data_IF_514379927357
#
_entry.id   IF_514379927357
#
_cell.length_a   1.000
_cell.length_b   1.000
_cell.length_c   1.000
_cell.angle_alpha   90.00
_cell.angle_beta   90.00
_cell.angle_gamma   90.00
#
_symmetry.space_group_name_H-M   'P 1'
#
loop_
_entity.id
_entity.type
_entity.pdbx_description
1 polymer ?
#
# COMPACT_ATOMS: atom_id res chain seq x y z
N UNK A 1 2.40 -47.47 -2.26
CA UNK A 1 2.89 -46.60 -2.88
C UNK A 1 1.67 -45.38 -3.59
N UNK A 2 0.42 -46.41 -3.58
CA UNK A 2 -0.33 -44.89 -3.91
C UNK A 2 0.06 -43.67 -2.89
N UNK A 3 -0.72 -43.59 -1.59
CA UNK A 3 -0.41 -42.70 -0.30
C UNK A 3 0.55 -41.92 -0.71
N UNK A 4 1.51 -42.10 -0.93
CA UNK A 4 3.05 -41.73 -0.80
C UNK A 4 3.20 -40.65 -1.83
N UNK A 5 2.54 -41.14 -3.01
CA UNK A 5 2.59 -40.61 -4.74
C UNK A 5 1.52 -39.20 -4.61
N UNK A 6 0.46 -39.29 -3.99
CA UNK A 6 -0.50 -38.54 -3.41
C UNK A 6 -0.01 -37.85 -2.82
N UNK A 7 0.78 -37.83 -1.84
CA UNK A 7 1.03 -36.94 -0.66
C UNK A 7 2.54 -36.15 -1.49
N UNK A 8 3.41 -37.07 -2.19
CA UNK A 8 4.46 -36.06 -2.91
C UNK A 8 4.17 -35.23 -3.81
N UNK A 9 2.89 -35.55 -4.94
CA UNK A 9 2.21 -34.74 -5.28
C UNK A 9 1.90 -33.22 -4.69
N UNK A 10 1.23 -33.51 -3.93
CA UNK A 10 0.67 -32.42 -3.10
C UNK A 10 1.32 -31.25 -2.29
N UNK A 11 2.48 -31.46 -2.01
CA UNK A 11 3.99 -31.07 -1.60
C UNK A 11 4.17 -30.18 -2.78
N UNK A 12 4.38 -31.01 -3.87
CA UNK A 12 5.39 -30.09 -5.38
C UNK A 12 4.21 -29.70 -5.93
N UNK A 13 2.89 -29.16 -5.51
CA UNK A 13 1.82 -27.95 -5.55
C UNK A 13 1.97 -26.94 -5.00
N UNK A 14 2.42 -27.35 -3.49
CA UNK A 14 2.31 -26.14 -2.58
C UNK A 14 3.21 -25.48 -2.83
N UNK A 15 4.68 -26.38 -2.91
CA UNK A 15 5.85 -25.41 -3.44
C UNK A 15 5.98 -24.77 -4.22
N UNK A 16 5.30 -24.84 -5.53
CA UNK A 16 5.21 -24.49 -6.86
C UNK A 16 4.58 -23.19 -6.82
N UNK A 17 3.69 -22.73 -5.88
CA UNK A 17 2.32 -22.15 -5.58
C UNK A 17 2.75 -20.86 -4.68
N UNK A 18 4.38 -20.55 -4.89
CA UNK A 18 5.02 -19.30 -4.03
C UNK A 18 5.57 -18.72 -5.37
N UNK A 19 4.91 -18.15 -6.34
CA UNK A 19 5.61 -17.09 -6.82
C UNK A 19 6.07 -15.95 -5.52
N UNK A 20 7.51 -15.30 -5.12
CA UNK A 20 7.81 -14.32 -4.60
C UNK A 20 7.26 -13.45 -4.90
N UNK A 21 5.96 -13.00 -3.82
CA UNK A 21 4.93 -11.95 -3.86
C UNK A 21 5.97 -11.00 -3.22
N UNK A 22 6.48 -10.04 -3.81
CA UNK A 22 7.30 -9.44 -2.95
C UNK A 22 6.56 -8.18 -1.58
N UNK A 23 5.40 -8.12 -2.44
CA UNK A 23 4.07 -7.19 -1.82
C UNK A 23 3.15 -8.21 -1.56
N UNK A 24 2.21 -7.33 -0.75
CA UNK A 24 1.01 -7.68 -0.41
C UNK A 24 0.54 -6.45 -1.77
N UNK A 25 -0.82 -6.50 -2.93
CA UNK A 25 -1.26 -5.92 -3.47
C UNK A 25 -2.33 -5.64 -3.62
N UNK A 26 -3.13 -5.19 -4.29
CA UNK A 26 -4.56 -5.27 -4.69
C UNK A 26 -5.17 -6.50 -5.58
N UNK A 27 -4.78 -7.36 -5.68
CA UNK A 27 -5.12 -8.67 -6.00
C UNK A 27 -5.49 -9.49 -4.59
N UNK A 28 -4.21 -9.63 -3.51
CA UNK A 28 -4.74 -9.82 -2.29
C UNK A 28 -5.78 -9.25 -1.67
N UNK A 29 -5.57 -7.83 -1.57
CA UNK A 29 -6.93 -7.30 -1.22
C UNK A 29 -8.32 -7.49 -1.74
N UNK A 30 -8.60 -7.63 -3.01
CA UNK A 30 -9.67 -7.85 -3.36
C UNK A 30 -9.67 -9.72 -3.37
N UNK A 31 -8.98 -10.57 -2.79
CA UNK A 31 -9.22 -11.65 -2.68
C UNK A 31 -9.96 -11.79 -0.89
N UNK A 32 -9.68 -10.93 -0.04
CA UNK A 32 -10.02 -10.83 0.64
C UNK A 32 -11.32 -10.69 0.86
N UNK A 33 -12.00 -10.01 -0.07
CA UNK A 33 -13.65 -9.49 -0.45
C UNK A 33 -14.49 -11.33 -1.05
N UNK A 34 -13.59 -11.57 -1.84
CA UNK A 34 -13.66 -13.08 -2.43
C UNK A 34 -14.31 -14.03 -0.82
N UNK A 35 -13.40 -13.73 -0.23
CA UNK A 35 -12.96 -15.14 0.89
C UNK A 35 -13.72 -15.14 1.73
N UNK A 36 -14.24 -13.73 1.76
CA UNK A 36 -15.34 -13.43 3.28
C UNK A 36 -16.96 -13.15 2.64
N UNK A 37 -17.02 -14.12 1.22
CA UNK A 37 -18.33 -13.85 0.58
C UNK A 37 -19.38 -14.17 1.47
N UNK A 38 -19.29 -15.98 2.09
CA UNK A 38 -20.59 -16.25 2.54
C UNK A 38 -20.60 -15.56 3.57
N UNK A 39 -19.09 -15.17 4.30
CA UNK A 39 -19.94 -14.36 5.57
C UNK A 39 -18.84 -12.98 5.74
N UNK A 40 -20.02 -12.26 5.24
CA UNK A 40 -19.63 -10.61 4.65
C UNK A 40 -19.36 -10.12 6.13
N UNK A 41 -19.56 -10.33 7.71
CA UNK A 41 -19.48 -9.33 8.46
C UNK A 41 -18.03 -9.70 9.02
N UNK A 42 -16.84 -11.08 8.49
CA UNK A 42 -15.55 -10.81 8.36
C UNK A 42 -14.41 -9.67 7.51
N UNK A 43 -15.78 -9.41 6.49
CA UNK A 43 -14.52 -8.24 5.50
C UNK A 43 -14.22 -7.43 6.26
N UNK A 44 -14.45 -6.52 6.72
CA UNK A 44 -14.41 -5.40 7.50
C UNK A 44 -13.50 -5.75 8.56
N UNK A 45 -13.68 -6.30 9.64
CA UNK A 45 -12.80 -6.73 10.50
C UNK A 45 -11.59 -7.50 9.80
N UNK A 46 -11.33 -8.30 8.25
CA UNK A 46 -10.11 -8.47 8.43
C UNK A 46 -9.47 -7.63 7.86
N UNK A 47 -9.71 -6.62 6.99
CA UNK A 47 -9.15 -5.57 6.55
C UNK A 47 -8.62 -4.68 7.86
N UNK A 48 -9.10 -4.19 8.68
CA UNK A 48 -8.61 -3.72 9.85
C UNK A 48 -7.71 -4.15 10.11
N UNK A 49 -7.74 -5.59 10.74
CA UNK A 49 -6.52 -6.21 10.78
C UNK A 49 -5.20 -5.88 9.90
N UNK A 50 -5.72 -6.21 9.01
CA UNK A 50 -3.92 -5.97 8.09
C UNK A 50 -3.87 -4.76 7.65
N UNK A 51 -4.61 -3.03 7.80
CA UNK A 51 -3.98 -2.38 7.64
C UNK A 51 -3.55 -1.86 9.05
N UNK A 52 -4.35 -2.22 10.25
CA UNK A 52 -3.20 -2.33 11.95
C UNK A 52 -2.08 -2.62 12.00
N UNK A 53 -2.20 -3.92 11.37
CA UNK A 53 -0.83 -4.43 11.38
C UNK A 53 0.29 -3.90 10.79
N UNK A 54 0.11 -3.43 9.43
CA UNK A 54 0.88 -2.28 8.64
C UNK A 54 1.19 -1.00 9.57
N UNK A 55 -0.12 -0.52 10.14
CA UNK A 55 0.59 0.90 11.06
C UNK A 55 1.12 0.43 11.74
N UNK A 56 1.05 -0.35 12.86
CA UNK A 56 1.93 -0.80 14.05
C UNK A 56 3.76 -1.09 13.55
N UNK A 57 3.43 -2.14 12.02
CA UNK A 57 4.85 -2.20 11.50
C UNK A 57 5.46 -0.96 11.05
N UNK A 58 4.84 -0.27 11.05
CA UNK A 58 5.28 1.26 10.81
C UNK A 58 5.81 2.09 11.63
N UNK A 59 5.12 2.72 12.72
CA UNK A 59 5.24 2.49 14.01
C UNK A 59 6.14 2.02 14.24
N UNK A 60 6.49 1.16 14.63
CA UNK A 60 8.09 0.04 15.12
C UNK A 60 9.37 0.61 14.37
N UNK A 61 9.14 0.56 12.71
CA UNK A 61 10.19 1.05 12.01
C UNK A 61 10.64 2.78 12.33
N UNK A 62 9.81 3.56 12.58
CA UNK A 62 9.92 4.48 13.10
C UNK A 62 10.48 4.81 14.61
N UNK A 63 10.33 4.42 15.46
CA UNK A 63 10.74 4.16 16.53
C UNK A 63 11.82 3.75 16.74
N UNK A 64 12.53 2.21 16.28
CA UNK A 64 13.81 2.04 15.93
C UNK A 64 14.84 3.17 14.61
N UNK A 65 14.15 4.12 13.49
CA UNK A 65 14.67 4.77 13.17
C UNK A 65 14.97 5.85 14.11
N UNK A 66 14.13 6.55 14.55
CA UNK A 66 14.44 7.69 15.50
C UNK A 66 15.46 7.43 16.53
N UNK A 67 15.60 6.43 16.79
CA UNK A 67 16.61 6.12 18.05
C UNK A 67 17.76 6.20 17.73
N UNK A 68 18.27 5.84 16.57
CA UNK A 68 19.72 6.17 15.60
C UNK A 68 19.84 7.89 15.12
N UNK A 69 18.78 8.44 14.31
CA UNK A 69 18.49 9.73 13.99
C UNK A 69 17.04 10.34 14.13
N UNK A 70 17.22 10.77 14.82
CA UNK A 70 15.29 11.38 15.29
C UNK A 70 15.12 12.39 13.82
N UNK A 71 15.75 13.46 13.60
CA UNK A 71 15.80 14.19 12.05
C UNK A 71 15.10 13.43 11.02
N UNK A 72 15.76 12.24 10.94
CA UNK A 72 15.99 11.59 9.86
C UNK A 72 14.54 10.67 9.36
N UNK A 73 14.73 10.26 10.95
CA UNK A 73 13.12 9.34 11.48
C UNK A 73 11.83 9.76 10.60
N UNK A 74 11.68 11.53 11.73
CA UNK A 74 10.79 12.31 11.53
C UNK A 74 10.72 13.26 10.02
N UNK A 75 11.86 12.86 8.93
CA UNK A 75 11.04 13.50 7.60
C UNK A 75 10.98 12.42 6.63
N UNK A 76 11.58 10.63 7.07
CA UNK A 76 10.92 9.68 6.45
C UNK A 76 9.26 8.72 6.55
N UNK A 77 8.94 9.13 8.42
CA UNK A 77 7.98 8.77 8.41
C UNK A 77 7.16 10.19 8.59
N UNK A 78 7.00 11.02 8.01
CA UNK A 78 6.12 12.15 7.26
C UNK A 78 4.48 11.50 7.96
N UNK A 79 3.77 12.01 8.58
CA UNK A 79 2.57 11.01 8.78
C UNK A 79 1.26 11.98 7.54
N UNK A 80 1.58 11.25 7.19
CA UNK A 80 0.16 10.69 5.73
C UNK A 80 -1.12 9.99 6.55
N UNK A 81 -0.89 8.93 6.93
CA UNK A 81 -1.99 7.71 7.62
C UNK A 81 -2.41 8.31 8.83
N UNK A 82 -1.74 8.46 9.28
CA UNK A 82 -2.70 9.12 10.74
C UNK A 82 -3.66 10.29 11.45
N UNK A 83 -4.11 10.64 10.06
CA UNK A 83 -5.25 12.04 10.03
C UNK A 83 -6.03 11.53 9.53
N UNK A 84 -6.72 9.65 9.42
CA UNK A 84 -8.02 8.96 8.86
C UNK A 84 -8.12 8.26 9.89
N UNK A 85 -9.35 7.79 10.02
CA UNK A 85 -9.71 6.83 10.89
C UNK A 85 -9.72 5.36 9.81
N UNK A 86 -9.46 4.37 10.73
CA UNK A 86 -8.94 3.18 10.02
C UNK A 86 -9.93 3.05 8.66
N UNK A 87 -11.69 2.87 9.05
CA UNK A 87 -12.77 2.85 8.02
C UNK A 87 -12.37 4.02 6.97
N UNK A 88 -11.94 4.83 7.13
CA UNK A 88 -11.79 5.51 6.06
C UNK A 88 -10.38 4.97 4.36
N UNK A 89 -9.49 5.43 4.97
CA UNK A 89 -8.50 4.46 4.74
C UNK A 89 -8.97 2.94 4.04
N UNK A 90 -9.31 2.24 4.69
CA UNK A 90 -10.09 1.11 3.82
C UNK A 90 -10.79 1.61 2.88
N UNK A 91 -11.86 2.43 2.76
CA UNK A 91 -12.18 2.79 1.76
C UNK A 91 -11.99 3.31 1.00
N UNK A 92 -11.25 4.57 1.15
CA UNK A 92 -10.32 4.87 0.15
C UNK A 92 -9.33 3.74 -0.52
N UNK A 93 -8.78 2.93 -0.22
CA UNK A 93 -8.12 1.64 -0.61
C UNK A 93 -9.02 0.59 -1.74
N UNK A 94 -9.91 0.42 -1.11
CA UNK A 94 -11.19 -0.19 -1.76
C UNK A 94 -11.71 0.54 -3.01
N UNK A 95 -11.85 2.05 -2.95
CA UNK A 95 -11.57 2.62 -4.25
C UNK A 95 -10.80 2.47 -5.21
N UNK A 96 -9.53 2.72 -4.39
CA UNK A 96 -8.18 2.64 -4.95
C UNK A 96 -7.88 1.71 -6.47
N UNK A 97 -8.78 -0.03 -5.47
CA UNK A 97 -8.22 -0.97 -6.25
C UNK A 97 -9.85 -1.35 -7.27
N UNK A 98 -10.40 -0.68 -7.48
CA UNK A 98 -11.89 -0.79 -8.43
C UNK A 98 -10.62 -0.87 -9.91
N UNK A 99 -9.97 -0.14 -10.04
CA UNK A 99 -9.76 0.39 -11.54
C UNK A 99 -8.14 -0.65 -11.59
N UNK A 100 -8.61 -1.60 -12.30
CA UNK A 100 -7.88 -2.55 -12.50
C UNK A 100 -6.16 -2.38 -12.66
N UNK A 101 -5.76 -1.20 -13.35
CA UNK A 101 -4.59 -0.98 -13.81
C UNK A 101 -3.71 -0.91 -12.30
N UNK A 102 -4.86 -0.17 -10.98
CA UNK A 102 -4.07 -0.14 -9.71
C UNK A 102 -3.46 -1.62 -8.95
N UNK A 103 -4.21 -2.71 -9.69
CA UNK A 103 -3.46 -3.93 -8.61
C UNK A 103 -2.65 -4.50 -8.08
N UNK A 104 -1.70 -4.28 -9.47
CA UNK A 104 -0.23 -4.72 -8.86
C UNK A 104 0.43 -3.81 -7.75
N UNK A 105 -0.28 -2.47 -7.38
CA UNK A 105 0.56 -2.05 -6.36
C UNK A 105 0.36 -1.95 -5.38
N UNK A 106 1.35 -2.26 -4.13
CA UNK A 106 1.28 -2.52 -2.94
C UNK A 106 0.34 -1.59 -2.10
N UNK A 107 -0.21 -2.68 -1.17
CA UNK A 107 -1.35 -1.56 -0.11
C UNK A 107 -0.39 -0.18 0.57
N UNK A 108 0.25 -0.77 0.92
CA UNK A 108 0.87 0.38 1.82
C UNK A 108 0.94 1.91 0.48
N UNK A 109 1.34 1.29 -0.87
CA UNK A 109 1.38 2.75 -1.25
C UNK A 109 -0.04 3.02 -1.91
N UNK A 110 -0.76 2.37 -1.68
CA UNK A 110 -2.20 2.46 -2.15
C UNK A 110 -2.90 3.76 -0.90
N UNK A 111 -2.27 3.18 0.00
CA UNK A 111 -3.01 3.76 1.75
C UNK A 111 -2.17 4.95 1.34
N UNK A 112 -1.19 5.47 1.05
CA UNK A 112 -0.26 6.59 1.06
C UNK A 112 -1.34 7.66 0.11
N UNK A 113 -0.98 7.22 -1.63
CA UNK A 113 -1.86 7.68 -2.57
C UNK A 113 -3.49 8.07 -2.04
N UNK A 114 -4.33 7.15 -1.40
CA UNK A 114 -5.45 7.32 -0.87
C UNK A 114 -5.57 8.65 0.20
N UNK A 115 -4.61 8.59 0.94
CA UNK A 115 -4.27 9.52 2.00
C UNK A 115 -3.76 10.97 1.25
N UNK A 116 -3.19 11.11 0.74
CA UNK A 116 -2.76 12.07 -0.54
C UNK A 116 -3.87 12.89 -0.84
N UNK A 117 -5.05 12.40 -1.56
CA UNK A 117 -5.69 12.95 -2.37
C UNK A 117 -6.66 13.04 -1.49
N UNK A 118 -6.93 12.33 -0.15
CA UNK A 118 -8.03 13.00 0.88
C UNK A 118 -7.38 14.23 1.63
N UNK A 119 -6.41 14.15 1.81
CA UNK A 119 -5.80 15.52 2.82
C UNK A 119 -6.09 16.81 1.70
N UNK A 120 -6.58 16.26 0.19
CA UNK A 120 -6.70 17.73 -0.65
C UNK A 120 -5.33 18.14 -1.84
N UNK A 121 -4.15 17.22 -1.32
CA UNK A 121 -2.92 17.29 -2.27
C UNK A 121 -3.19 17.75 -4.13
N UNK A 122 -2.32 18.40 -4.86
CA UNK A 122 -3.17 18.62 -5.88
C UNK A 122 -2.95 17.39 -6.70
N UNK A 123 -3.86 17.12 -7.70
CA UNK A 123 -4.11 15.82 -8.46
C UNK A 123 -2.70 15.30 -9.17
N UNK A 124 -1.70 16.74 -9.66
CA UNK A 124 -0.77 16.51 -10.02
C UNK A 124 0.12 15.57 -8.97
N UNK A 125 0.61 16.02 -7.67
CA UNK A 125 1.06 15.80 -6.84
C UNK A 125 1.09 14.23 -6.63
N UNK A 126 -0.53 13.54 -6.56
CA UNK A 126 -1.07 12.90 -6.19
C UNK A 126 -0.38 11.76 -7.73
N UNK A 127 -0.74 11.84 -8.39
CA UNK A 127 -0.32 11.56 -9.62
C UNK A 127 1.07 10.87 -10.18
N UNK A 128 1.88 12.24 -9.82
CA UNK A 128 3.48 11.64 -10.02
C UNK A 128 3.79 11.03 -8.76
N UNK A 129 3.38 10.80 -7.87
CA UNK A 129 3.61 10.10 -6.53
C UNK A 129 3.25 8.32 -6.93
N UNK A 130 2.11 8.52 -7.56
CA UNK A 130 1.78 7.03 -8.43
C UNK A 130 2.42 6.58 -9.03
N UNK A 131 3.17 7.44 -10.29
CA UNK A 131 3.89 7.30 -11.06
C UNK A 131 5.33 6.75 -10.55
N UNK A 132 5.89 7.39 -9.26
CA UNK A 132 7.30 6.81 -8.66
C UNK A 132 6.67 5.74 -7.89
N UNK A 133 5.67 5.16 -7.48
CA UNK A 133 5.37 4.10 -6.80
C UNK A 133 5.40 2.86 -7.64
N UNK A 134 4.55 3.29 -9.04
CA UNK A 134 4.75 2.06 -10.21
C UNK A 134 6.25 2.26 -10.68
N UNK A 135 6.78 3.23 -11.09
CA UNK A 135 8.30 2.71 -11.58
C UNK A 135 8.93 1.98 -10.66
N UNK A 136 8.87 2.57 -9.00
CA UNK A 136 9.75 1.71 -8.01
C UNK A 136 9.18 0.02 -7.91
N UNK A 137 7.69 -0.37 -8.22
CA UNK A 137 7.40 -1.85 -8.29
C UNK A 137 7.66 -2.10 -9.07
N UNK A 138 7.64 -2.06 -10.85
CA UNK A 138 8.57 -2.26 -11.86
C UNK A 138 9.88 -2.58 -11.67
N UNK A 139 10.50 -1.64 -11.08
CA UNK A 139 11.68 -1.81 -10.91
C UNK A 139 12.30 -3.00 -10.10
N UNK A 140 11.86 -3.51 -8.81
CA UNK A 140 11.85 -3.98 -7.50
C UNK A 140 11.57 -5.61 -8.61
N UNK A 141 10.64 -5.26 -9.51
CA UNK A 141 10.13 -6.50 -9.99
C UNK A 141 10.97 -7.53 -11.05
N UNK A 142 11.68 -6.45 -11.91
CA UNK A 142 13.20 -6.72 -12.80
C UNK A 142 13.97 -7.58 -11.70
N UNK A 143 14.49 -6.17 -10.77
CA UNK A 143 15.94 -6.91 -10.11
C UNK A 143 15.47 -8.38 -9.53
N UNK A 144 13.95 -8.67 -8.79
CA UNK A 144 13.55 -10.18 -8.15
C UNK A 144 13.26 -11.32 -9.59
N UNK A 145 13.36 -10.62 -10.82
CA UNK A 145 12.75 -12.00 -11.75
C UNK A 145 14.57 -12.08 -12.53
N UNK A 146 15.84 -11.10 -12.45
CA UNK A 146 16.95 -12.00 -12.86
C UNK A 146 17.60 -12.35 -11.17
N UNK A 147 17.98 -14.18 -11.73
CA UNK A 147 18.55 -14.47 -10.43
C UNK A 147 19.81 -13.61 -10.44
N UNK A 148 19.80 -12.23 -9.39
CA UNK A 148 20.98 -11.88 -9.23
C UNK A 148 22.05 -12.04 -7.83
N UNK A 149 23.15 -13.04 -8.19
CA UNK A 149 23.83 -13.11 -6.62
C UNK A 149 24.17 -11.83 -5.94
N UNK A 150 23.19 -11.71 -4.12
CA UNK A 150 23.67 -10.27 -4.05
C UNK A 150 25.05 -9.88 -3.42
N UNK A 151 25.60 -9.26 -4.18
CA UNK A 151 26.75 -8.20 -4.15
C UNK A 151 26.57 -6.94 -3.02
N UNK A 152 26.61 -6.82 -2.40
CA UNK A 152 25.66 -5.27 -1.40
C UNK A 152 27.11 -4.28 -1.32
N UNK A 153 27.39 -4.07 -2.83
CA UNK A 153 27.77 -2.71 -2.23
C UNK A 153 26.57 -1.39 -3.59
N UNK A 154 26.53 -0.59 -2.62
CA UNK A 154 26.05 0.78 -3.44
C UNK A 154 24.28 0.58 -3.33
N UNK A 155 23.54 0.87 -2.31
CA UNK A 155 22.35 1.32 -2.14
C UNK A 155 22.19 2.76 -2.96
N UNK A 156 22.06 3.63 -4.03
CA UNK A 156 21.70 4.60 -4.34
C UNK A 156 20.14 5.18 -3.54
N UNK A 157 20.31 6.24 -2.82
CA UNK A 157 18.63 6.40 -2.14
C UNK A 157 17.63 6.07 -2.65
N UNK A 158 16.71 5.73 -2.38
CA UNK A 158 15.15 5.98 -3.00
C UNK A 158 14.87 7.32 -3.54
N UNK A 159 14.44 7.43 -4.49
CA UNK A 159 13.68 9.04 -4.95
C UNK A 159 12.83 9.25 -3.67
N UNK A 160 12.93 10.11 -3.26
CA UNK A 160 12.19 10.65 -1.72
C UNK A 160 11.00 11.53 -2.44
N UNK A 161 9.47 11.56 -2.29
CA UNK A 161 8.73 12.59 -2.71
C UNK A 161 9.90 13.87 -2.69
N UNK A 162 9.42 14.86 -3.86
CA UNK A 162 10.38 16.18 -3.07
C UNK A 162 9.65 16.82 -2.09
N UNK A 163 10.40 17.36 -1.28
CA UNK A 163 10.09 17.55 0.32
C UNK A 163 8.92 18.79 0.11
N UNK A 164 7.55 18.49 0.78
CA UNK A 164 6.63 19.86 0.76
C UNK A 164 6.98 21.62 0.33
N UNK A 165 8.27 21.41 0.91
CA UNK A 165 8.67 22.80 1.31
C UNK A 165 8.86 23.33 -0.23
N UNK A 166 9.35 22.77 -0.89
CA UNK A 166 9.32 23.31 -2.61
C UNK A 166 8.04 23.63 -3.40
N UNK A 167 7.01 23.77 -2.43
CA UNK A 167 5.63 23.87 -3.24
C UNK A 167 5.27 24.54 -1.94
N UNK A 168 5.48 26.03 -2.24
CA UNK A 168 4.73 27.08 -1.74
C UNK A 168 2.74 26.96 -1.45
N UNK A 169 2.69 26.90 -0.91
CA UNK A 169 1.21 27.03 -0.23
C UNK A 169 0.65 28.22 0.42
N UNK A 170 0.09 29.18 -0.37
CA UNK A 170 -0.36 30.18 0.65
C UNK A 170 -1.37 29.88 2.03
N UNK A 171 -1.54 30.99 2.50
CA UNK A 171 -1.96 30.12 4.17
C UNK A 171 -3.32 30.29 3.74
N UNK A 172 -4.02 29.52 4.42
CA UNK A 172 -5.40 28.95 5.03
C UNK A 172 -6.86 29.22 4.29
N UNK A 173 -7.12 28.59 3.48
CA UNK A 173 -8.80 28.02 4.31
C UNK A 173 -9.33 26.57 4.48
N UNK A 174 -9.41 26.70 5.93
CA UNK A 174 -9.94 25.38 6.40
C UNK A 174 -11.40 24.96 6.21
N UNK A 175 -11.40 24.21 5.42
CA UNK A 175 -12.46 23.15 5.38
C UNK A 175 -12.31 21.84 5.18
N UNK A 176 -12.67 20.79 6.39
CA UNK A 176 -12.26 19.27 5.90
C UNK A 176 -13.50 18.90 5.17
N UNK A 177 -13.12 18.89 3.94
CA UNK A 177 -14.21 18.11 2.93
C UNK A 177 -14.73 17.06 3.67
N UNK A 178 -15.42 16.53 3.63
CA UNK A 178 -16.51 15.23 4.05
C UNK A 178 -16.69 14.59 2.60
N UNK A 179 -15.81 13.23 2.02
CA UNK A 179 -15.27 13.15 0.96
C UNK A 179 -16.72 12.18 0.82
N UNK A 180 -18.25 12.09 1.49
CA UNK A 180 -19.59 11.62 1.18
C UNK A 180 -20.06 12.38 1.02
N UNK A 181 -20.77 12.37 -0.64
CA UNK A 181 -22.04 13.31 -1.01
C UNK A 181 -22.71 12.23 -1.85
N UNK A 182 -23.46 11.48 -0.84
CA UNK A 182 -24.32 10.02 -1.76
C UNK A 182 -25.52 10.60 -2.99
N UNK A 183 -25.17 12.00 -3.28
CA UNK A 183 -26.29 12.26 -4.26
C UNK A 183 -25.64 12.34 -5.64
N UNK A 184 -24.31 12.15 -5.83
CA UNK A 184 -23.20 12.13 -7.18
C UNK A 184 -23.14 10.34 -7.92
N UNK A 185 -24.12 9.51 -7.12
CA UNK A 185 -24.05 8.16 -7.32
C UNK A 185 -25.35 7.63 -8.06
N UNK A 186 -25.76 8.96 -8.85
CA UNK A 186 -27.40 8.82 -9.54
C UNK A 186 -26.47 9.15 -11.17
N UNK A 187 -26.32 7.98 -11.60
CA UNK A 187 -26.85 7.89 -12.99
C UNK A 187 -27.66 7.22 -14.13
N UNK A 188 -27.89 7.47 -15.04
CA UNK A 188 -29.33 7.31 -15.10
C UNK A 188 -30.09 6.00 -15.04
#
# INVERSE_FOLDING_TARGET
>A
MIRSLIFTAALMTVLSAQSPKLFWDGNNWLEMDRLTREYPEFRLPMKRAYVRGLLNGRLYDYLQARTADASLADSIFRDYLGRFALDELIRGTDQFYQDPANRYLPVVSALVITSLGAMGFPDSVVADYTRACRDWINHLTMLTSEEVPITVEGISKPALPRTPSEVYLPPAVRKIRKWYNPELLILP
#
